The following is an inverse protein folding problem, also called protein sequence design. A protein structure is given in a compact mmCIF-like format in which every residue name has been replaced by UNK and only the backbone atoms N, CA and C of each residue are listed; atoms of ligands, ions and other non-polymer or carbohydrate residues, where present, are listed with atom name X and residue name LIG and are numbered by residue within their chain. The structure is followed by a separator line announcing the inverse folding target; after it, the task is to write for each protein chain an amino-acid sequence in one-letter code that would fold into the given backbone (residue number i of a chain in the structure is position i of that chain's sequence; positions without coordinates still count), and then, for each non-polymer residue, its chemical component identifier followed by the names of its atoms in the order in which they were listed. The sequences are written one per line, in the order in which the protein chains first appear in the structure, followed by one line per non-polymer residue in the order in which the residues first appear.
data_IF_490550676731
#
_entry.id   IF_490550676731
#
_cell.length_a   1.000
_cell.length_b   1.000
_cell.length_c   1.000
_cell.angle_alpha   90.00
_cell.angle_beta   90.00
_cell.angle_gamma   90.00
#
_symmetry.space_group_name_H-M   'P 1'
#
loop_
_entity.id
_entity.type
_entity.pdbx_description
1 polymer ?
#
# COMPACT_ATOMS: atom_id res chain seq x y z
N UNK A 1 -27.59 63.44 43.47
CA UNK A 1 -26.18 62.37 43.38
C UNK A 1 -25.00 63.39 42.38
N UNK A 2 -23.94 63.74 43.00
CA UNK A 2 -22.69 64.38 42.90
C UNK A 2 -22.32 63.39 41.67
N UNK A 3 -22.16 64.03 40.62
CA UNK A 3 -21.56 63.83 38.82
C UNK A 3 -20.23 63.12 39.65
N UNK A 4 -19.62 63.89 40.27
CA UNK A 4 -18.23 62.71 40.32
C UNK A 4 -18.35 61.60 40.99
N UNK A 5 -19.44 61.37 42.16
CA UNK A 5 -19.11 60.42 42.90
C UNK A 5 -19.73 58.90 41.99
N UNK A 6 -20.33 59.13 40.60
CA UNK A 6 -20.49 58.69 39.76
C UNK A 6 -19.71 58.09 38.88
N UNK A 7 -18.68 59.28 38.38
CA UNK A 7 -17.70 58.79 37.89
C UNK A 7 -16.50 58.25 38.32
N UNK A 8 -16.29 57.81 39.40
CA UNK A 8 -15.47 57.31 40.51
C UNK A 8 -16.05 55.97 40.74
N UNK A 9 -17.53 56.01 40.68
CA UNK A 9 -18.03 54.30 40.82
C UNK A 9 -17.46 53.83 39.53
N UNK A 10 -17.76 54.36 38.48
CA UNK A 10 -17.56 53.54 37.28
C UNK A 10 -16.12 53.32 36.74
N UNK A 11 -15.03 54.50 37.35
CA UNK A 11 -13.50 54.22 37.18
C UNK A 11 -13.18 52.64 37.70
N UNK A 12 -13.71 52.67 39.01
CA UNK A 12 -13.55 51.85 40.30
C UNK A 12 -14.19 50.17 39.65
N UNK A 13 -15.30 50.15 39.20
CA UNK A 13 -16.44 48.93 38.28
C UNK A 13 -15.11 49.05 37.22
N UNK A 14 -14.68 49.44 36.05
CA UNK A 14 -13.85 49.30 35.04
C UNK A 14 -12.19 48.82 35.44
N UNK A 15 -11.84 49.15 36.57
CA UNK A 15 -10.74 48.60 36.93
C UNK A 15 -10.73 47.34 37.44
N UNK A 16 -11.99 46.87 38.54
CA UNK A 16 -11.99 45.17 38.91
C UNK A 16 -12.74 44.61 37.43
N UNK A 17 -13.22 45.23 36.33
CA UNK A 17 -13.22 44.15 35.40
C UNK A 17 -11.92 43.95 34.46
N UNK A 18 -11.38 44.99 34.50
CA UNK A 18 -10.15 45.28 33.73
C UNK A 18 -9.19 44.19 35.00
N UNK A 19 -9.32 43.85 36.08
CA UNK A 19 -8.39 43.07 36.60
C UNK A 19 -8.60 41.94 36.78
N UNK A 20 -10.26 42.05 36.60
CA UNK A 20 -10.70 40.11 36.23
C UNK A 20 -9.92 39.38 34.92
N UNK A 21 -10.31 40.20 34.03
CA UNK A 21 -9.43 39.83 32.70
C UNK A 21 -8.44 39.48 32.83
N UNK A 22 -7.51 40.31 33.55
CA UNK A 22 -5.68 39.76 33.82
C UNK A 22 -5.67 39.05 34.04
N UNK A 23 -6.01 38.48 35.16
CA UNK A 23 -6.04 37.08 36.25
C UNK A 23 -6.83 35.92 35.63
N UNK A 24 -7.20 36.35 34.47
CA UNK A 24 -8.00 34.56 33.62
C UNK A 24 -6.19 34.58 32.92
N UNK A 25 -5.95 33.48 33.31
CA UNK A 25 -4.98 32.69 32.72
C UNK A 25 -5.51 32.95 31.40
N UNK A 26 -4.58 32.91 29.90
CA UNK A 26 -4.99 32.65 28.80
C UNK A 26 -4.67 31.16 28.71
N UNK A 27 -4.30 30.28 29.47
CA UNK A 27 -3.80 29.13 29.44
C UNK A 27 -5.41 28.25 29.41
N UNK A 28 -6.03 28.44 30.16
CA UNK A 28 -7.23 27.90 30.07
C UNK A 28 -8.88 28.22 29.14
N UNK A 29 -8.24 29.17 28.33
CA UNK A 29 -8.80 29.18 26.86
C UNK A 29 -8.61 28.15 25.99
N UNK A 30 -8.29 27.09 26.32
CA UNK A 30 -7.77 26.18 25.53
C UNK A 30 -8.43 25.07 25.76
N UNK A 31 -9.65 24.47 26.10
CA UNK A 31 -10.94 23.54 26.31
C UNK A 31 -10.57 22.92 24.81
N UNK A 32 -9.77 21.66 24.81
CA UNK A 32 -9.51 21.15 24.09
C UNK A 32 -10.44 19.82 23.21
N UNK A 33 -10.76 20.94 22.22
CA UNK A 33 -10.69 20.07 20.84
C UNK A 33 -9.70 20.08 20.07
N UNK A 34 -8.69 19.16 20.67
CA UNK A 34 -7.54 18.87 20.03
C UNK A 34 -7.31 17.26 19.75
N UNK A 35 -8.14 17.07 18.99
CA UNK A 35 -7.49 15.51 18.49
C UNK A 35 -6.38 16.39 17.30
N UNK A 36 -5.78 16.99 17.84
CA UNK A 36 -4.49 17.47 17.17
C UNK A 36 -3.78 16.15 16.99
N UNK A 37 -3.85 16.01 15.54
CA UNK A 37 -2.76 14.84 14.93
C UNK A 37 -1.56 15.24 15.05
N UNK A 38 -0.73 15.04 16.11
CA UNK A 38 0.47 15.59 16.26
C UNK A 38 1.54 14.40 15.07
N UNK A 39 0.96 14.37 13.66
CA UNK A 39 1.20 14.11 12.69
C UNK A 39 2.65 15.01 12.10
N UNK A 40 3.33 15.60 13.11
CA UNK A 40 4.61 16.37 12.52
C UNK A 40 5.78 15.95 12.54
N UNK A 41 5.58 14.46 12.68
CA UNK A 41 6.78 13.77 13.24
C UNK A 41 6.70 12.33 12.88
N UNK A 42 5.58 12.06 12.52
CA UNK A 42 5.26 10.19 11.86
C UNK A 42 5.72 10.08 10.57
N UNK A 43 6.30 9.46 10.48
CA UNK A 43 6.74 8.55 9.09
C UNK A 43 5.62 8.86 8.11
N UNK A 44 6.18 9.02 7.00
CA UNK A 44 5.44 9.41 5.52
C UNK A 44 3.93 8.05 5.33
N UNK A 45 3.92 7.64 5.62
CA UNK A 45 3.28 6.44 5.98
C UNK A 45 1.98 6.65 6.97
N UNK A 46 2.15 7.33 7.89
CA UNK A 46 1.45 7.41 9.15
C UNK A 46 1.57 6.10 10.37
N UNK A 47 2.68 5.09 10.19
CA UNK A 47 2.98 4.25 10.81
C UNK A 47 3.55 4.40 12.30
N UNK A 48 3.29 4.12 13.40
CA UNK A 48 3.73 4.19 14.58
C UNK A 48 5.44 3.56 14.86
N UNK A 49 5.93 3.96 15.21
CA UNK A 49 7.63 3.51 15.01
C UNK A 49 7.59 2.23 15.66
N UNK A 50 6.83 1.24 16.50
CA UNK A 50 6.93 -0.08 16.84
C UNK A 50 6.72 -1.17 15.57
N UNK A 51 5.37 -0.43 14.58
CA UNK A 51 5.14 -1.52 13.20
C UNK A 51 6.05 -0.93 12.09
N UNK A 52 6.68 0.25 12.06
CA UNK A 52 7.78 0.73 11.36
C UNK A 52 8.71 -0.55 11.12
N UNK A 53 9.42 -0.96 12.46
CA UNK A 53 10.28 -1.98 12.65
C UNK A 53 9.63 -3.58 12.11
N UNK A 54 8.65 -3.66 11.72
CA UNK A 54 8.23 -4.59 10.48
C UNK A 54 8.67 -4.82 9.29
N UNK A 55 8.87 -3.56 8.82
CA UNK A 55 9.17 -3.43 7.32
C UNK A 55 10.61 -2.70 6.88
N UNK A 56 11.88 -3.57 8.15
CA UNK A 56 12.87 -2.89 8.05
C UNK A 56 13.45 -3.36 6.59
N UNK A 57 14.27 -2.70 5.90
CA UNK A 57 14.90 -3.75 4.49
C UNK A 57 15.41 -4.64 4.92
N UNK A 58 15.20 -6.05 3.99
CA UNK A 58 15.84 -7.21 4.27
C UNK A 58 17.20 -6.48 3.90
N UNK A 59 18.31 -7.09 4.52
CA UNK A 59 19.73 -7.31 4.24
C UNK A 59 20.03 -7.70 2.88
N UNK A 60 20.98 -7.00 2.27
CA UNK A 60 21.15 -6.90 0.48
C UNK A 60 21.24 -8.50 -0.01
N UNK A 61 20.53 -8.84 -1.07
CA UNK A 61 20.93 -10.37 -1.29
C UNK A 61 22.24 -10.71 -1.88
N UNK A 62 22.98 -11.70 -1.71
CA UNK A 62 23.82 -11.52 -1.77
C UNK A 62 23.83 -12.33 -3.58
N UNK A 63 25.12 -11.85 -4.09
CA UNK A 63 24.98 -11.51 -5.95
C UNK A 63 24.49 -13.05 -6.13
N UNK A 64 23.96 -13.37 -6.66
CA UNK A 64 23.47 -14.90 -7.21
C UNK A 64 24.25 -14.13 -8.94
N UNK A 65 25.00 -14.78 -10.02
CA UNK A 65 25.65 -14.79 -11.19
C UNK A 65 23.76 -15.29 -11.58
N UNK A 66 23.50 -14.69 -13.00
CA UNK A 66 22.27 -14.61 -13.90
C UNK A 66 22.66 -16.33 -14.06
N UNK A 67 21.78 -16.99 -13.98
CA UNK A 67 21.45 -18.07 -14.83
C UNK A 67 21.93 -18.37 -16.36
N UNK A 68 22.99 -19.52 -16.25
CA UNK A 68 23.75 -19.93 -17.33
C UNK A 68 22.19 -20.02 -18.54
N UNK A 69 21.97 -18.82 -19.61
CA UNK A 69 21.17 -19.45 -20.73
C UNK A 69 21.49 -21.14 -20.82
N UNK A 70 20.97 -22.46 -20.66
CA UNK A 70 21.35 -23.37 -21.24
C UNK A 70 21.16 -23.32 -22.81
N UNK A 71 22.32 -24.07 -23.40
CA UNK A 71 22.53 -23.72 -25.05
C UNK A 71 21.33 -25.17 -25.75
N UNK A 72 20.27 -24.89 -25.83
CA UNK A 72 19.11 -26.01 -26.65
C UNK A 72 20.14 -26.19 -27.84
N UNK A 73 19.72 -27.70 -28.46
CA UNK A 73 20.24 -28.19 -29.34
C UNK A 73 19.48 -27.05 -30.33
N UNK A 74 19.93 -27.15 -31.94
CA UNK A 74 19.43 -25.82 -32.63
C UNK A 74 18.56 -26.89 -33.05
N UNK A 75 17.30 -26.37 -34.06
CA UNK A 75 15.91 -26.35 -34.68
C UNK A 75 16.23 -27.48 -35.73
N UNK A 76 16.39 -29.00 -35.80
CA UNK A 76 16.49 -29.80 -37.05
C UNK A 76 15.26 -29.93 -37.49
N UNK A 77 15.13 -29.97 -38.92
CA UNK A 77 14.18 -30.52 -39.81
C UNK A 77 13.78 -31.59 -39.55
N UNK A 78 12.56 -32.06 -40.25
CA UNK A 78 12.08 -33.50 -40.51
C UNK A 78 12.89 -34.10 -41.43
N UNK A 79 13.60 -33.38 -42.37
CA UNK A 79 14.13 -34.84 -43.35
C UNK A 79 14.47 -36.09 -43.40
N UNK A 80 15.55 -35.96 -41.61
CA UNK A 80 16.33 -37.49 -41.88
C UNK A 80 15.55 -37.82 -41.24
N UNK A 81 13.95 -38.01 -41.35
CA UNK A 81 12.78 -39.07 -41.08
C UNK A 81 12.35 -39.54 -41.90
N UNK A 82 12.22 -39.10 -43.58
CA UNK A 82 11.85 -38.92 -44.41
C UNK A 82 11.96 -40.89 -44.86
N UNK A 83 12.65 -41.18 -44.61
CA UNK A 83 12.64 -42.91 -44.79
C UNK A 83 11.55 -43.35 -43.61
N UNK A 84 11.35 -43.11 -42.57
CA UNK A 84 10.24 -43.86 -41.77
C UNK A 84 8.83 -43.61 -42.01
N UNK A 85 8.80 -43.41 -43.29
CA UNK A 85 7.37 -43.08 -43.75
C UNK A 85 6.82 -44.51 -44.14
N UNK A 86 5.51 -44.45 -43.16
CA UNK A 86 5.03 -45.90 -44.39
C UNK A 86 4.81 -45.57 -45.52
N UNK A 87 4.92 -46.89 -46.50
CA UNK A 87 4.47 -46.97 -47.79
C UNK A 87 3.29 -46.64 -47.96
N UNK A 88 2.88 -46.03 -49.05
CA UNK A 88 1.05 -46.40 -49.16
C UNK A 88 0.03 -47.28 -49.24
N UNK A 89 1.09 -48.73 -49.35
CA UNK A 89 0.82 -50.02 -49.01
C UNK A 89 0.87 -50.91 -48.09
N UNK A 90 1.25 -49.94 -47.29
CA UNK A 90 1.42 -50.18 -45.72
C UNK A 90 0.01 -50.29 -45.08
N UNK A 91 -0.39 -51.28 -44.15
CA UNK A 91 -1.53 -51.52 -43.44
C UNK A 91 -1.73 -50.63 -42.52
N UNK A 92 0.12 -49.85 -41.83
CA UNK A 92 0.01 -48.59 -40.92
C UNK A 92 -0.22 -47.42 -41.56
N UNK A 93 -0.92 -47.43 -42.25
CA UNK A 93 -1.52 -46.20 -43.37
C UNK A 93 -2.88 -46.14 -43.11
N UNK A 94 -3.22 -47.47 -43.12
CA UNK A 94 -4.68 -47.63 -42.91
C UNK A 94 -5.65 -46.14 -42.56
N UNK A 95 -6.59 -45.69 -42.84
CA UNK A 95 -7.16 -44.23 -42.24
C UNK A 95 -7.98 -44.56 -40.72
N UNK A 96 -7.58 -43.92 -39.99
CA UNK A 96 -7.96 -44.30 -38.45
C UNK A 96 -9.74 -44.60 -38.54
N UNK A 97 -9.86 -46.27 -37.81
CA UNK A 97 -11.14 -46.43 -37.88
C UNK A 97 -12.09 -45.38 -37.21
N UNK A 98 -12.88 -44.77 -38.01
CA UNK A 98 -14.05 -44.19 -37.07
C UNK A 98 -14.87 -45.06 -36.40
N UNK A 99 -14.20 -44.81 -34.57
CA UNK A 99 -15.20 -45.14 -33.36
C UNK A 99 -16.40 -44.26 -34.02
N UNK A 100 -17.60 -45.61 -34.62
CA UNK A 100 -18.75 -44.77 -34.20
C UNK A 100 -19.78 -44.91 -32.64
N UNK A 101 -20.51 -43.92 -31.80
CA UNK A 101 -21.15 -44.54 -30.80
C UNK A 101 -21.75 -45.66 -31.04
N UNK A 102 -21.94 -46.83 -29.90
CA UNK A 102 -22.55 -47.84 -29.57
C UNK A 102 -23.97 -47.30 -29.53
N UNK A 103 -24.93 -47.70 -30.23
CA UNK A 103 -26.49 -47.02 -29.69
C UNK A 103 -26.39 -48.17 -28.32
N UNK A 104 -27.04 -46.93 -27.69
CA UNK A 104 -27.14 -46.89 -26.00
C UNK A 104 -28.85 -47.85 -25.91
N UNK A 105 -28.58 -49.16 -25.61
CA UNK A 105 -29.65 -49.70 -25.04
C UNK A 105 -30.41 -49.64 -24.06
#
# INVERSE_FOLDING_TARGET
MNSNMIRNAFRVLIDIVHLFISNVDPALSQSRNKHTLEIGQSHPTGLTNNLLKLFEPRPPLEYKPPPEKRKCPPYTGMVQFVSQFAESTDPKYAPPVQKGETPNS
#
